data_IF_057068378432
#
_entry.id   IF_057068378432
#
_cell.length_a   1.000
_cell.length_b   1.000
_cell.length_c   1.000
_cell.angle_alpha   90.00
_cell.angle_beta   90.00
_cell.angle_gamma   90.00
#
_symmetry.space_group_name_H-M   'P 1'
#
loop_
_entity.id
_entity.type
_entity.pdbx_description
1 polymer ?
#
# COMPACT_ATOMS: atom_id res chain seq x y z
N UNK A 1 14.01 3.68 -5.92
CA UNK A 1 14.92 3.27 -6.99
C UNK A 1 15.88 2.08 -5.83
N UNK A 2 17.33 2.57 -6.25
CA UNK A 2 18.43 1.58 -6.13
C UNK A 2 18.11 1.81 -4.38
N UNK A 3 18.36 2.78 -3.95
CA UNK A 3 18.45 2.86 -2.43
C UNK A 3 17.09 2.35 -1.63
N UNK A 4 16.16 1.81 -2.39
CA UNK A 4 14.96 1.19 -1.22
C UNK A 4 15.28 -0.63 -1.70
N UNK A 5 15.82 -1.03 -2.74
CA UNK A 5 16.55 -2.29 -2.74
C UNK A 5 17.54 -2.19 -1.80
N UNK A 6 18.38 -1.46 -1.67
CA UNK A 6 19.74 -1.65 -0.28
C UNK A 6 19.02 -1.56 1.46
N UNK A 7 17.93 -0.43 1.02
CA UNK A 7 17.43 -0.74 2.56
C UNK A 7 16.68 -2.25 3.06
N UNK A 8 15.95 -2.71 1.79
CA UNK A 8 15.17 -4.08 2.02
C UNK A 8 15.91 -5.11 1.89
N UNK A 9 17.69 -4.91 1.33
CA UNK A 9 18.58 -5.94 1.75
C UNK A 9 18.65 -6.07 3.00
N UNK A 10 19.11 -4.92 3.76
CA UNK A 10 19.41 -4.67 4.64
C UNK A 10 18.36 -5.37 5.73
N UNK A 11 17.14 -5.23 5.48
CA UNK A 11 15.84 -5.85 6.03
C UNK A 11 15.87 -6.92 6.25
N UNK A 12 16.02 -7.80 5.25
CA UNK A 12 16.30 -8.91 5.01
C UNK A 12 17.43 -9.49 5.36
N UNK A 13 18.54 -9.23 6.15
CA UNK A 13 19.59 -9.63 6.96
C UNK A 13 19.02 -9.80 8.70
N UNK A 14 18.35 -8.31 8.98
CA UNK A 14 17.96 -8.47 10.47
C UNK A 14 17.61 -10.11 11.04
N UNK A 15 16.79 -11.12 10.34
CA UNK A 15 16.03 -11.89 10.68
C UNK A 15 17.18 -12.90 11.31
N UNK A 16 18.60 -12.82 10.14
CA UNK A 16 19.08 -13.72 9.94
C UNK A 16 19.92 -13.40 11.40
N UNK A 17 20.17 -12.25 11.53
CA UNK A 17 20.97 -12.03 13.03
C UNK A 17 20.38 -12.27 14.14
N UNK A 18 19.17 -12.20 14.04
CA UNK A 18 18.02 -12.46 15.07
C UNK A 18 18.43 -14.10 15.51
N UNK A 19 18.60 -14.47 14.24
CA UNK A 19 18.64 -16.20 14.30
C UNK A 19 20.14 -16.11 15.37
N UNK A 20 21.04 -15.85 14.86
CA UNK A 20 22.34 -16.15 15.43
C UNK A 20 22.24 -15.75 16.41
N UNK A 21 21.91 -14.35 17.29
CA UNK A 21 21.51 -14.45 18.58
C UNK A 21 20.90 -15.54 19.59
N UNK A 22 19.63 -15.95 18.71
CA UNK A 22 19.00 -16.69 19.82
C UNK A 22 20.07 -18.28 19.86
N UNK A 23 20.32 -18.48 18.71
CA UNK A 23 20.72 -20.07 18.15
C UNK A 23 22.60 -20.02 19.16
N UNK A 24 23.14 -18.76 19.12
CA UNK A 24 24.55 -19.01 19.66
C UNK A 24 24.96 -18.42 21.20
N UNK A 25 23.54 -17.05 21.72
CA UNK A 25 24.06 -16.76 22.77
C UNK A 25 22.85 -17.21 23.39
N UNK A 26 21.06 -17.31 22.87
CA UNK A 26 20.28 -17.36 24.47
C UNK A 26 19.86 -18.86 24.43
N UNK A 27 20.16 -19.99 23.65
CA UNK A 27 19.88 -21.22 23.94
C UNK A 27 21.07 -21.88 24.27
N UNK A 28 22.20 -21.63 23.97
CA UNK A 28 23.42 -22.22 24.84
C UNK A 28 23.80 -22.01 26.02
N UNK A 29 22.85 -20.82 26.55
CA UNK A 29 23.16 -19.93 27.67
C UNK A 29 24.87 -19.33 28.22
N UNK A 30 25.25 -19.07 26.39
CA UNK A 30 26.51 -18.43 26.64
C UNK A 30 26.90 -17.29 27.08
N UNK A 31 27.64 -16.87 27.80
CA UNK A 31 27.40 -15.78 28.59
C UNK A 31 29.28 -14.68 27.79
N UNK A 32 29.60 -15.38 26.64
CA UNK A 32 30.28 -14.06 25.60
C UNK A 32 29.37 -12.68 25.52
N UNK A 33 29.36 -12.08 26.73
CA UNK A 33 29.12 -11.02 26.99
C UNK A 33 29.47 -9.84 25.17
N UNK A 34 30.93 -10.52 25.51
CA UNK A 34 31.33 -9.41 24.11
C UNK A 34 30.89 -9.96 23.02
N UNK A 35 30.68 -11.06 22.20
CA UNK A 35 30.33 -11.71 21.50
C UNK A 35 28.73 -10.88 21.08
N UNK A 36 27.82 -11.29 21.67
CA UNK A 36 26.87 -10.73 21.72
C UNK A 36 26.30 -9.56 21.61
N UNK A 37 27.47 -8.21 22.61
CA UNK A 37 27.62 -7.13 22.22
C UNK A 37 27.97 -6.83 20.53
N UNK A 38 29.01 -7.40 19.89
CA UNK A 38 29.29 -7.78 19.17
C UNK A 38 28.52 -7.44 17.75
N UNK A 39 27.47 -8.68 17.87
CA UNK A 39 26.54 -8.78 17.03
C UNK A 39 25.20 -7.34 17.08
N UNK A 40 25.04 -6.78 18.43
CA UNK A 40 24.09 -5.99 18.44
C UNK A 40 24.54 -4.63 17.91
N UNK A 41 25.59 -4.39 17.99
CA UNK A 41 26.42 -3.16 17.81
C UNK A 41 26.24 -3.20 15.87
N UNK A 42 26.58 -4.34 15.06
CA UNK A 42 26.04 -4.85 13.74
C UNK A 42 25.21 -4.66 13.92
N UNK A 43 23.99 -4.79 14.32
CA UNK A 43 22.43 -4.58 13.94
C UNK A 43 22.06 -3.20 14.02
N UNK A 44 22.43 -2.39 14.97
CA UNK A 44 22.65 -0.81 15.26
C UNK A 44 23.39 -0.06 14.36
N UNK A 45 24.32 -0.75 13.49
CA UNK A 45 25.17 0.20 12.32
C UNK A 45 24.43 -0.51 11.29
N UNK A 46 23.86 -1.37 10.90
CA UNK A 46 23.09 -1.44 9.60
C UNK A 46 21.80 -0.96 9.48
N UNK A 47 21.08 -0.67 11.15
CA UNK A 47 20.06 0.31 10.98
C UNK A 47 20.47 1.59 10.99
N UNK A 48 21.49 1.94 11.28
CA UNK A 48 22.05 3.68 10.94
C UNK A 48 21.83 3.87 9.13
N UNK A 49 23.17 2.85 8.80
CA UNK A 49 23.23 2.78 7.37
C UNK A 49 22.32 3.06 6.65
N UNK A 50 20.99 1.51 6.94
CA UNK A 50 19.57 2.20 6.12
C UNK A 50 18.80 3.56 6.40
N UNK A 51 18.98 3.87 7.41
CA UNK A 51 18.25 5.35 7.68
C UNK A 51 18.85 6.01 6.88
N UNK A 52 20.60 6.11 6.99
CA UNK A 52 21.57 6.92 5.94
C UNK A 52 20.77 7.04 4.09
N UNK A 53 20.93 5.80 3.91
CA UNK A 53 20.17 5.27 2.40
C UNK A 53 19.05 5.65 2.41
N UNK A 54 18.35 5.67 3.32
CA UNK A 54 16.63 5.80 2.85
C UNK A 54 16.39 7.53 2.84
N UNK A 55 17.35 8.28 3.32
CA UNK A 55 17.64 9.64 3.20
C UNK A 55 18.16 10.34 2.20
N UNK A 56 19.03 9.53 1.64
CA UNK A 56 19.25 9.71 0.14
C UNK A 56 18.37 9.48 -0.87
N UNK A 57 17.53 8.36 -0.75
CA UNK A 57 16.54 7.82 -1.35
C UNK A 57 15.52 9.15 -1.54
N UNK A 58 15.00 9.08 -0.41
CA UNK A 58 13.61 9.88 -0.35
C UNK A 58 13.99 11.73 -1.09
N UNK A 59 15.31 12.27 -0.88
CA UNK A 59 15.88 13.28 -1.14
C UNK A 59 15.48 12.64 -3.08
N UNK A 60 16.43 11.88 -3.33
CA UNK A 60 16.40 11.70 -5.10
C UNK A 60 14.65 11.41 -5.46
N UNK A 61 14.35 10.59 -4.73
CA UNK A 61 12.39 10.65 -5.34
C UNK A 61 11.91 11.76 -5.12
N UNK A 62 12.08 12.18 -4.50
CA UNK A 62 11.59 13.87 -4.41
C UNK A 62 12.17 14.43 -5.44
N UNK A 63 13.09 14.59 -5.80
CA UNK A 63 13.28 15.34 -7.34
C UNK A 63 13.23 15.04 -8.35
N UNK A 64 12.84 13.47 -8.21
CA UNK A 64 12.48 12.75 -9.54
C UNK A 64 11.26 13.11 -10.15
N UNK A 65 10.51 13.00 -8.47
CA UNK A 65 8.76 13.04 -8.59
C UNK A 65 8.22 14.75 -9.17
N UNK A 66 9.21 15.90 -8.90
CA UNK A 66 8.92 17.53 -8.93
C UNK A 66 9.56 17.26 -10.42
N UNK A 67 10.48 16.91 -11.14
CA UNK A 67 10.96 16.60 -12.52
C UNK A 67 9.24 16.31 -13.00
N UNK A 68 9.48 14.97 -12.75
CA UNK A 68 8.41 14.58 -13.71
C UNK A 68 7.02 15.17 -13.74
N UNK A 69 6.61 15.55 -12.48
CA UNK A 69 5.60 16.56 -12.52
C UNK A 69 5.42 17.72 -13.48
N UNK A 70 6.92 18.46 -13.29
CA UNK A 70 7.43 19.78 -14.11
C UNK A 70 7.01 19.36 -16.06
N UNK A 71 7.27 18.22 -16.69
CA UNK A 71 7.89 17.48 -17.70
C UNK A 71 6.18 17.18 -18.34
N UNK A 72 5.78 16.76 -16.96
CA UNK A 72 4.24 16.37 -17.64
C UNK A 72 3.05 17.24 -17.64
N UNK A 73 3.42 18.24 -16.91
CA UNK A 73 2.16 19.35 -17.17
C UNK A 73 2.95 19.96 -18.56
N UNK A 74 4.61 20.39 -18.54
CA UNK A 74 4.82 21.07 -19.78
C UNK A 74 4.24 20.19 -21.38
N UNK A 75 4.67 18.68 -20.74
CA UNK A 75 3.86 18.21 -22.42
C UNK A 75 2.93 18.55 -22.31
N UNK A 76 1.37 18.24 -21.41
CA UNK A 76 0.19 18.84 -21.73
C UNK A 76 -0.10 20.27 -22.17
N UNK A 77 0.50 20.96 -21.44
CA UNK A 77 0.16 22.69 -22.24
C UNK A 77 1.22 22.43 -24.08
N UNK A 78 1.94 21.99 -23.95
CA UNK A 78 2.32 22.19 -25.43
C UNK A 78 1.05 21.22 -26.50
N UNK A 79 0.69 19.92 -25.92
CA UNK A 79 -0.28 19.42 -26.34
C UNK A 79 -1.06 20.11 -26.71
N UNK A 80 -1.87 20.99 -25.41
CA UNK A 80 -2.91 21.67 -25.69
C UNK A 80 -2.86 23.06 -26.56
N UNK A 81 -1.63 23.37 -26.41
CA UNK A 81 -1.69 24.45 -27.36
C UNK A 81 -1.53 23.80 -28.83
N UNK A 82 -1.07 22.95 -29.61
CA UNK A 82 -1.43 22.27 -30.93
C UNK A 82 -2.65 21.75 -31.04
N UNK A 83 -3.98 22.26 -30.31
CA UNK A 83 -5.24 21.75 -30.56
C UNK A 83 -5.87 22.03 -31.27
N UNK A 84 -6.49 22.26 -32.48
CA UNK A 84 -7.33 22.73 -33.44
C UNK A 84 -8.29 23.78 -32.79
N UNK A 85 -8.75 24.89 -33.27
CA UNK A 85 -9.86 25.93 -32.93
C UNK A 85 -11.21 25.11 -32.39
N UNK A 86 -11.17 24.21 -33.44
CA UNK A 86 -12.89 23.20 -33.35
C UNK A 86 -12.61 22.60 -31.93
N UNK A 87 -11.78 21.87 -31.70
CA UNK A 87 -11.19 21.28 -30.78
C UNK A 87 -11.22 22.33 -29.67
N UNK A 88 -10.72 23.08 -29.24
CA UNK A 88 -10.84 24.33 -28.36
C UNK A 88 -12.13 24.70 -27.95
N UNK A 89 -12.80 24.97 -29.10
CA UNK A 89 -14.60 25.72 -28.96
C UNK A 89 -15.08 24.86 -28.11
N UNK A 90 -14.75 23.42 -28.09
CA UNK A 90 -15.87 22.42 -27.65
C UNK A 90 -15.22 21.94 -26.30
N UNK A 91 -14.41 22.39 -25.70
CA UNK A 91 -13.63 22.50 -23.92
C UNK A 91 -13.65 24.12 -23.32
N UNK A 92 -14.02 24.23 -22.05
CA UNK A 92 -13.82 25.01 -21.36
C UNK A 92 -12.77 25.33 -20.55
N UNK A 93 -12.34 26.58 -20.57
CA UNK A 93 -10.83 26.85 -20.21
C UNK A 93 -10.65 26.28 -18.93
N UNK A 94 -11.66 26.04 -18.01
CA UNK A 94 -11.76 25.61 -16.46
C UNK A 94 -11.21 23.84 -16.90
N UNK A 95 -11.90 23.76 -18.07
CA UNK A 95 -11.48 21.79 -18.24
C UNK A 95 -10.02 21.90 -18.60
N UNK A 96 -9.23 22.85 -19.38
CA UNK A 96 -7.66 22.62 -19.79
C UNK A 96 -7.11 22.97 -18.16
N UNK A 97 -7.54 23.47 -17.42
CA UNK A 97 -6.75 24.05 -16.77
C UNK A 97 -6.58 22.75 -15.91
N UNK A 98 -7.92 21.90 -15.46
CA UNK A 98 -7.72 20.95 -14.57
C UNK A 98 -7.05 19.87 -15.33
N UNK A 99 -7.15 19.81 -16.51
CA UNK A 99 -6.18 18.61 -17.29
C UNK A 99 -4.49 18.73 -16.72
N UNK A 100 -3.98 20.05 -16.97
CA UNK A 100 -2.87 20.72 -17.03
C UNK A 100 -2.25 20.41 -15.41
N UNK A 101 -3.37 20.97 -14.30
CA UNK A 101 -3.09 21.13 -12.96
C UNK A 101 -3.16 19.79 -12.43
N UNK A 102 -4.58 19.51 -12.06
CA UNK A 102 -4.84 18.13 -11.46
C UNK A 102 -5.05 16.83 -11.58
N UNK A 103 -5.08 16.68 -12.95
CA UNK A 103 -4.89 15.35 -13.92
C UNK A 103 -3.31 15.22 -13.76
N UNK A 104 -2.29 15.87 -14.35
CA UNK A 104 -1.38 15.85 -14.14
C UNK A 104 -0.49 15.53 -12.84
N UNK A 105 -1.07 15.95 -11.82
CA UNK A 105 -0.90 16.07 -10.49
C UNK A 105 -1.11 14.51 -9.84
N UNK A 106 -2.47 14.40 -9.98
CA UNK A 106 -2.80 12.58 -10.05
C UNK A 106 -1.52 11.48 -10.78
N UNK A 107 -1.13 11.54 -12.16
CA UNK A 107 -0.71 11.02 -12.41
C UNK A 107 0.94 10.90 -11.79
N UNK A 108 1.35 12.33 -11.20
CA UNK A 108 2.77 12.45 -10.94
C UNK A 108 2.49 11.11 -9.41
N UNK A 109 1.95 11.63 -8.55
CA UNK A 109 1.68 10.91 -7.42
C UNK A 109 1.20 9.09 -8.14
N UNK A 110 0.69 8.92 -8.51
CA UNK A 110 0.50 7.78 -9.11
C UNK A 110 1.37 6.79 -9.17
N UNK A 111 2.44 7.46 -10.24
CA UNK A 111 3.77 7.06 -10.71
C UNK A 111 4.52 7.15 -9.54
N UNK A 112 4.74 8.04 -8.91
CA UNK A 112 5.63 7.98 -7.80
C UNK A 112 5.65 7.24 -6.50
N UNK A 113 4.37 7.59 -5.92
CA UNK A 113 3.86 6.85 -4.62
C UNK A 113 3.45 5.31 -5.12
N UNK A 114 2.74 5.05 -6.61
CA UNK A 114 2.50 3.40 -6.44
C UNK A 114 3.35 3.02 -7.38
N UNK A 115 3.90 3.37 -8.56
CA UNK A 115 4.54 2.41 -9.35
C UNK A 115 6.32 2.19 -8.70
N UNK A 116 7.19 2.77 -7.81
CA UNK A 116 8.20 2.61 -7.26
C UNK A 116 7.42 1.77 -6.20
N UNK A 117 6.80 2.04 -5.55
CA UNK A 117 6.21 0.69 -4.05
C UNK A 117 6.12 -0.97 -4.75
N UNK A 118 5.58 -0.87 -6.20
CA UNK A 118 4.81 -2.07 -6.57
C UNK A 118 6.24 -2.76 -7.07
N UNK A 119 7.28 -2.10 -7.35
CA UNK A 119 8.30 -2.82 -7.77
C UNK A 119 9.34 -3.39 -6.85
N UNK A 120 9.54 -2.47 -5.77
CA UNK A 120 10.02 -2.69 -4.64
C UNK A 120 9.73 -3.90 -4.07
N UNK A 121 8.07 -4.03 -3.34
CA UNK A 121 7.06 -5.10 -3.12
C UNK A 121 7.46 -6.46 -4.19
N UNK A 122 7.21 -6.33 -5.62
CA UNK A 122 7.19 -7.34 -6.23
C UNK A 122 8.90 -8.32 -6.13
N UNK A 123 9.81 -7.21 -6.30
CA UNK A 123 11.03 -7.85 -5.86
C UNK A 123 11.49 -8.28 -4.27
N UNK A 124 10.89 -7.73 -3.38
CA UNK A 124 10.75 -8.38 -1.99
C UNK A 124 9.96 -9.98 -1.56
N UNK A 125 9.23 -10.26 -2.56
CA UNK A 125 8.21 -11.14 -2.44
C UNK A 125 8.98 -12.24 -3.03
N UNK A 126 9.57 -11.89 -4.34
CA UNK A 126 10.68 -12.94 -4.97
C UNK A 126 11.70 -13.21 -4.17
N UNK A 127 12.48 -12.08 -3.83
CA UNK A 127 13.68 -12.50 -2.99
C UNK A 127 13.24 -13.91 -1.58
N UNK A 128 12.50 -12.96 -0.85
CA UNK A 128 11.96 -13.54 0.55
C UNK A 128 11.36 -14.89 0.06
N UNK A 129 10.62 -15.16 -1.24
CA UNK A 129 10.32 -16.65 -1.11
C UNK A 129 11.01 -17.57 -1.66
N UNK A 130 11.74 -17.02 -2.29
CA UNK A 130 13.45 -18.00 -2.84
C UNK A 130 14.20 -18.57 -1.06
N UNK A 131 14.22 -17.07 -0.66
CA UNK A 131 14.91 -17.74 1.15
C UNK A 131 14.10 -18.80 1.89
N UNK A 132 12.74 -18.56 2.01
CA UNK A 132 11.90 -19.65 2.26
C UNK A 132 12.08 -21.13 2.07
N UNK A 133 11.84 -20.89 0.81
CA UNK A 133 11.94 -22.39 0.10
C UNK A 133 13.83 -22.84 -0.03
N UNK A 134 14.97 -22.70 0.17
CA UNK A 134 15.82 -22.46 0.41
C UNK A 134 16.02 -23.55 2.19
N UNK A 135 15.80 -22.27 2.91
CA UNK A 135 15.60 -22.67 4.54
C UNK A 135 14.74 -23.97 4.65
N UNK A 136 13.64 -24.16 4.59
CA UNK A 136 12.75 -25.34 4.18
C UNK A 136 11.53 -25.37 3.24
N UNK A 137 11.61 -26.18 1.98
CA UNK A 137 10.48 -26.47 0.93
C UNK A 137 9.57 -26.69 1.64
N UNK A 138 9.56 -27.51 2.77
CA UNK A 138 8.02 -28.07 3.65
C UNK A 138 7.26 -26.98 3.87
N UNK A 139 7.72 -26.40 4.99
CA UNK A 139 7.04 -24.93 5.21
C UNK A 139 6.91 -23.83 4.60
N UNK A 140 7.90 -23.73 3.76
CA UNK A 140 7.76 -22.27 2.22
C UNK A 140 6.11 -22.67 1.38
N UNK A 141 6.06 -24.45 1.17
CA UNK A 141 4.79 -24.37 0.89
C UNK A 141 3.58 -24.20 1.26
N UNK A 142 3.71 -24.31 2.74
CA UNK A 142 2.62 -24.38 4.07
C UNK A 142 2.50 -22.38 4.24
N UNK A 143 3.63 -21.93 4.14
CA UNK A 143 3.11 -20.10 3.70
C UNK A 143 2.44 -19.91 2.71
N UNK A 144 2.74 -20.52 0.96
CA UNK A 144 2.21 -19.87 -0.19
C UNK A 144 1.14 -20.62 -0.13
N UNK A 145 0.25 -21.47 0.31
CA UNK A 145 -1.22 -22.06 0.08
C UNK A 145 -2.25 -21.18 0.67
N UNK A 146 -1.60 -20.54 1.67
CA UNK A 146 -3.11 -19.38 2.08
C UNK A 146 -3.28 -18.23 0.63
N UNK A 147 -1.64 -17.82 0.07
CA UNK A 147 -2.01 -16.53 -0.78
C UNK A 147 -2.75 -16.55 -2.34
N UNK A 148 -2.90 -17.97 -2.71
CA UNK A 148 -4.03 -18.06 -3.86
C UNK A 148 -5.37 -17.94 -2.97
N UNK A 149 -5.45 -18.27 -2.23
CA UNK A 149 -7.15 -18.53 -1.05
C UNK A 149 -7.38 -16.78 -1.54
N UNK A 150 -6.26 -16.24 -0.73
CA UNK A 150 -6.50 -14.60 -0.51
C UNK A 150 -6.55 -13.61 -1.68
N UNK A 151 -5.72 -14.28 -2.84
CA UNK A 151 -6.18 -13.52 -4.88
C UNK A 151 -7.18 -13.88 -4.75
N UNK A 152 -7.73 -15.45 -4.63
CA UNK A 152 -9.03 -15.42 -5.40
C UNK A 152 -10.18 -14.47 -4.82
N UNK A 153 -10.18 -14.31 -3.29
CA UNK A 153 -11.45 -13.56 -2.42
C UNK A 153 -11.41 -12.24 -2.62
N UNK A 154 -9.82 -11.84 -2.60
CA UNK A 154 -10.12 -10.29 -3.28
C UNK A 154 -10.49 -9.88 -4.48
N UNK A 155 -10.20 -10.80 -5.57
CA UNK A 155 -10.47 -10.41 -7.13
C UNK A 155 -11.68 -10.22 -7.08
N UNK A 156 -12.42 -11.60 -6.72
CA UNK A 156 -13.90 -11.58 -6.67
C UNK A 156 -14.82 -10.74 -5.85
N UNK A 157 -14.05 -10.10 -4.60
CA UNK A 157 -14.93 -9.11 -4.13
C UNK A 157 -14.32 -7.84 -5.09
N UNK A 158 -13.22 -7.15 -5.73
CA UNK A 158 -12.91 -6.41 -6.41
C UNK A 158 -14.03 -6.25 -7.29
N UNK A 159 -14.39 -6.79 -8.05
CA UNK A 159 -15.47 -6.91 -9.28
C UNK A 159 -16.99 -6.15 -8.29
N UNK A 160 -17.46 -6.84 -7.48
CA UNK A 160 -18.69 -6.17 -6.41
C UNK A 160 -18.30 -4.72 -5.59
N UNK A 161 -16.90 -4.07 -5.61
CA UNK A 161 -16.74 -3.28 -4.97
C UNK A 161 -16.88 -2.40 -6.35
N UNK A 162 -16.21 -1.89 -7.51
CA UNK A 162 -16.03 -1.39 -8.61
C UNK A 162 -17.45 -0.82 -8.66
N UNK A 163 -18.35 -1.62 -8.66
CA UNK A 163 -19.91 -1.63 -8.61
C UNK A 163 -20.57 -0.36 -7.81
N UNK A 164 -19.76 -0.58 -6.87
CA UNK A 164 -20.57 -0.05 -5.12
C UNK A 164 -19.74 1.52 -5.61
N UNK A 165 -18.50 1.34 -5.74
CA UNK A 165 -17.68 2.83 -6.22
C UNK A 165 -18.42 3.91 -7.40
N UNK A 166 -18.64 2.89 -8.36
CA UNK A 166 -19.49 3.91 -9.28
C UNK A 166 -20.94 4.55 -9.10
N UNK A 167 -21.54 3.68 -8.45
CA UNK A 167 -22.99 4.19 -7.44
C UNK A 167 -22.13 5.28 -6.06
N UNK A 168 -21.00 5.28 -5.08
CA UNK A 168 -20.90 6.34 -4.68
C UNK A 168 -20.51 7.68 -5.46
N UNK A 169 -19.33 7.96 -6.88
CA UNK A 169 -19.36 8.30 -7.70
C UNK A 169 -20.58 9.24 -8.16
N UNK A 170 -21.38 8.48 -8.83
CA UNK A 170 -23.09 8.66 -9.27
C UNK A 170 -23.50 9.67 -7.97
N UNK A 171 -24.07 9.58 -6.89
CA UNK A 171 -24.12 10.20 -6.10
C UNK A 171 -23.33 11.53 -5.62
N UNK A 172 -21.82 11.46 -5.60
CA UNK A 172 -21.25 12.44 -5.46
C UNK A 172 -21.00 13.62 -6.34
N UNK A 173 -21.34 13.14 -7.93
CA UNK A 173 -21.99 14.10 -8.89
C UNK A 173 -22.96 15.14 -8.57
N UNK A 174 -24.08 14.09 -7.92
CA UNK A 174 -25.39 14.38 -8.14
C UNK A 174 -25.44 15.41 -6.98
N UNK A 175 -24.66 15.43 -5.37
CA UNK A 175 -24.44 16.08 -4.82
C UNK A 175 -23.85 17.39 -5.27
N UNK A 176 -23.00 17.12 -5.82
CA UNK A 176 -22.04 18.44 -6.11
C UNK A 176 -23.07 19.51 -7.16
N UNK A 177 -24.04 19.01 -8.06
CA UNK A 177 -24.58 19.07 -8.74
C UNK A 177 -25.84 19.87 -7.91
N UNK A 178 -26.20 19.51 -6.71
CA UNK A 178 -27.34 20.02 -6.21
C UNK A 178 -26.45 21.32 -5.19
N UNK A 179 -25.87 21.27 -5.06
CA UNK A 179 -25.11 21.97 -3.94
C UNK A 179 -24.54 23.43 -5.33
N UNK A 180 -24.32 22.96 -6.62
CA UNK A 180 -23.70 24.11 -7.76
C UNK A 180 -24.93 25.20 -7.88
N UNK A 181 -26.16 24.30 -8.16
CA UNK A 181 -27.57 24.70 -8.25
C UNK A 181 -27.80 25.94 -7.12
N UNK A 182 -27.85 25.28 -6.27
CA UNK A 182 -28.21 26.08 -4.62
C UNK A 182 -27.55 27.28 -4.37
N UNK A 183 -26.09 27.28 -5.15
CA UNK A 183 -25.11 28.60 -4.74
C UNK A 183 -25.31 29.32 -5.77
N UNK A 184 -25.66 28.48 -7.16
CA UNK A 184 -26.10 29.87 -8.39
C UNK A 184 -27.21 30.81 -8.05
N UNK A 185 -27.94 29.89 -7.80
CA UNK A 185 -29.23 30.06 -7.53
C UNK A 185 -29.84 31.28 -5.81
N UNK A 186 -28.50 31.23 -5.28
CA UNK A 186 -28.91 31.71 -4.17
C UNK A 186 -29.78 33.00 -3.69
N UNK A 187 -29.68 33.77 -4.41
CA UNK A 187 -30.32 35.11 -4.63
C UNK A 187 -31.73 35.01 -4.65
N UNK A 188 -32.35 33.79 -5.45
CA UNK A 188 -33.54 33.52 -5.78
C UNK A 188 -34.51 33.00 -4.64
N UNK A 189 -33.35 31.92 -4.35
CA UNK A 189 -33.93 31.17 -2.44
C UNK A 189 -34.64 32.19 -1.78
N UNK A 190 -32.95 33.16 -1.40
CA UNK A 190 -33.60 34.41 -0.51
C UNK A 190 -34.64 35.21 -0.99
N UNK A 191 -34.47 35.32 -2.43
CA UNK A 191 -35.87 36.37 -2.60
C UNK A 191 -37.14 35.79 -2.30
N UNK A 192 -37.40 34.21 -2.10
CA UNK A 192 -38.66 33.69 -1.65
C UNK A 192 -38.70 33.29 -0.70
N UNK A 193 -37.69 32.95 0.21
CA UNK A 193 -37.76 32.49 1.72
C UNK A 193 -37.50 31.25 1.50
N UNK A 194 -37.29 30.24 0.44
CA UNK A 194 -36.96 28.93 0.31
C UNK A 194 -35.97 28.27 1.34
N UNK A 195 -35.42 28.41 1.78
CA UNK A 195 -34.07 28.61 2.24
C UNK A 195 -34.34 26.77 3.32
N UNK A 196 -35.66 26.75 3.70
CA UNK A 196 -35.74 25.25 4.83
C UNK A 196 -35.86 24.02 3.46
N UNK A 197 -36.54 24.57 2.87
CA UNK A 197 -36.31 23.40 1.54
C UNK A 197 -35.34 23.22 0.68
N UNK A 198 -34.46 24.52 0.51
CA UNK A 198 -33.44 23.60 -0.20
C UNK A 198 -32.19 23.31 0.60
N UNK A 199 -32.07 23.71 2.21
CA UNK A 199 -31.44 22.87 3.03
C UNK A 199 -31.60 21.55 3.22
N UNK A 200 -33.06 21.30 3.08
CA UNK A 200 -33.61 19.62 3.23
C UNK A 200 -33.55 18.62 1.83
N UNK A 201 -33.32 19.77 0.90
CA UNK A 201 -33.00 18.93 -0.69
C UNK A 201 -31.53 18.59 -0.81
N UNK A 202 -30.60 19.62 0.00
CA UNK A 202 -29.38 19.35 0.29
C UNK A 202 -29.02 17.69 1.23
N UNK A 203 -29.44 18.26 2.23
CA UNK A 203 -29.59 16.84 2.92
C UNK A 203 -29.76 15.84 2.75
N UNK A 204 -30.93 15.57 2.24
CA UNK A 204 -30.93 14.43 1.54
C UNK A 204 -30.22 13.82 0.74
N UNK A 205 -29.92 14.78 -0.30
CA UNK A 205 -28.81 14.29 -1.46
C UNK A 205 -27.41 14.01 -0.46
N UNK A 206 -26.94 14.84 0.34
CA UNK A 206 -25.68 14.39 1.40
C UNK A 206 -25.67 13.25 2.17
N UNK A 207 -27.40 12.73 2.92
CA UNK A 207 -27.29 11.53 3.43
C UNK A 207 -27.44 10.38 1.83
N UNK A 208 -27.82 10.44 0.44
CA UNK A 208 -27.18 9.57 0.27
C UNK A 208 -26.19 9.15 -0.31
N UNK A 209 -25.19 10.29 -0.55
CA UNK A 209 -23.80 10.03 -0.92
C UNK A 209 -23.40 9.15 0.55
N UNK A 210 -23.46 10.11 1.40
CA UNK A 210 -22.63 9.81 2.77
C UNK A 210 -23.42 8.11 2.88
N UNK A 211 -24.36 7.47 3.06
CA UNK A 211 -24.85 6.09 2.94
C UNK A 211 -24.55 4.84 1.56
N UNK A 212 -24.18 5.44 0.63
CA UNK A 212 -23.39 5.12 -0.58
C UNK A 212 -21.90 4.89 -0.35
N UNK A 213 -21.20 6.00 0.22
CA UNK A 213 -19.56 5.36 0.70
C UNK A 213 -19.59 4.60 1.71
N UNK A 214 -20.49 4.98 3.27
CA UNK A 214 -20.58 3.93 3.98
C UNK A 214 -20.34 2.33 3.67
N UNK A 215 -21.48 2.30 2.71
CA UNK A 215 -21.96 0.70 1.99
C UNK A 215 -20.47 0.19 0.80
N UNK A 216 -19.73 0.95 0.29
CA UNK A 216 -18.79 0.48 -0.03
C UNK A 216 -17.66 0.48 0.36
N UNK A 217 -17.52 1.28 1.90
CA UNK A 217 -16.29 1.09 2.32
C UNK A 217 -16.52 -0.08 3.59
N UNK A 218 -17.65 -0.27 3.67
CA UNK A 218 -18.10 -1.27 5.02
C UNK A 218 -17.30 -2.73 4.22
N UNK A 219 -16.97 -3.15 3.15
CA UNK A 219 -16.99 -3.95 2.27
C UNK A 219 -15.67 -4.28 2.26
N UNK A 220 -14.28 -2.82 2.10
CA UNK A 220 -13.11 -2.89 2.21
C UNK A 220 -12.48 -3.54 3.53
N UNK A 221 -13.60 -2.92 4.67
CA UNK A 221 -13.05 -3.03 6.27
C UNK A 221 -13.23 -4.78 6.67
N UNK A 222 -14.33 -5.29 6.08
CA UNK A 222 -14.62 -6.78 6.04
C UNK A 222 -13.72 -7.84 5.31
N UNK A 223 -13.03 -7.12 4.31
CA UNK A 223 -11.75 -8.14 3.01
C UNK A 223 -10.85 -7.72 4.03
N UNK A 224 -10.12 -6.46 4.11
CA UNK A 224 -8.88 -6.67 5.09
C UNK A 224 -8.60 -8.01 6.42
N UNK A 225 -9.23 -7.59 7.28
CA UNK A 225 -9.58 -8.71 8.16
C UNK A 225 -9.32 -9.85 7.61
N UNK A 226 -10.58 -10.42 6.96
CA UNK A 226 -10.27 -12.01 6.68
C UNK A 226 -9.84 -12.11 5.49
N UNK A 227 -9.11 -11.48 4.99
CA UNK A 227 -7.49 -12.13 4.00
C UNK A 227 -6.62 -11.84 5.32
N UNK A 228 -6.63 -11.15 6.11
CA UNK A 228 -5.31 -11.23 7.50
C UNK A 228 -5.45 -12.69 8.27
N UNK A 229 -6.31 -12.46 8.40
CA UNK A 229 -6.93 -14.12 9.35
C UNK A 229 -6.36 -15.53 8.40
N UNK A 230 -6.96 -15.25 7.43
CA UNK A 230 -6.32 -16.43 6.07
C UNK A 230 -5.07 -16.63 5.65
N UNK A 231 -4.21 -15.45 6.28
CA UNK A 231 -2.98 -15.50 6.03
C UNK A 231 -2.33 -15.92 7.08
N UNK A 232 -2.78 -15.45 8.13
CA UNK A 232 -2.71 -15.60 9.72
C UNK A 232 -2.56 -17.34 10.09
N UNK A 233 -3.48 -18.14 9.28
CA UNK A 233 -3.72 -19.65 9.73
C UNK A 233 -2.19 -20.09 8.77
N UNK A 234 -1.77 -19.28 7.70
CA UNK A 234 -0.14 -19.95 7.09
C UNK A 234 0.68 -20.10 8.53
N UNK A 235 0.68 -19.07 9.20
CA UNK A 235 1.72 -18.60 10.00
C UNK A 235 1.53 -19.79 11.42
N UNK A 236 0.40 -20.12 11.64
CA UNK A 236 -0.27 -21.21 12.45
C UNK A 236 0.12 -22.52 12.11
N UNK A 237 0.65 -23.02 10.74
CA UNK A 237 0.83 -24.24 10.27
C UNK A 237 2.42 -23.97 10.26
N UNK A 238 3.29 -22.89 10.30
CA UNK A 238 4.57 -23.09 10.18
C UNK A 238 5.17 -23.16 11.91
N UNK A 239 4.26 -22.28 12.93
CA UNK A 239 4.61 -22.60 13.98
C UNK A 239 4.49 -23.91 14.55
N UNK A 240 3.44 -24.50 14.24
CA UNK A 240 3.49 -25.94 14.41
C UNK A 240 3.98 -27.02 14.07
N UNK A 241 4.27 -27.25 12.80
CA UNK A 241 4.84 -28.06 12.12
C UNK A 241 6.99 -27.82 12.98
N UNK A 242 7.03 -25.85 12.63
CA UNK A 242 8.08 -25.82 13.22
C UNK A 242 8.15 -26.16 14.64
N UNK A 243 7.67 -26.21 15.05
CA UNK A 243 7.63 -26.61 16.83
C UNK A 243 7.70 -28.12 16.96
N UNK A 244 7.62 -28.66 16.14
CA UNK A 244 7.64 -30.05 15.60
C UNK A 244 9.07 -30.44 15.74
N UNK A 245 9.25 -29.87 14.24
CA UNK A 245 10.82 -30.17 13.78
C UNK A 245 11.55 -29.48 14.83
N UNK A 246 11.87 -28.61 15.94
CA UNK A 246 12.49 -28.25 16.85
C UNK A 246 12.13 -29.26 18.12
N UNK A 247 11.53 -29.78 18.13
CA UNK A 247 10.73 -31.30 19.35
C UNK A 247 11.85 -32.63 18.55
N UNK A 248 11.83 -32.61 17.42
CA UNK A 248 12.85 -33.82 16.37
C UNK A 248 14.24 -33.41 16.15
N UNK A 249 14.86 -32.43 17.05
CA UNK A 249 15.74 -31.72 16.73
C UNK A 249 16.82 -30.91 15.41
N UNK A 250 15.47 -31.28 14.42
CA UNK A 250 15.53 -30.69 12.88
C UNK A 250 15.73 -29.75 12.63
N UNK A 251 15.27 -28.28 13.02
CA UNK A 251 15.31 -27.50 13.20
C UNK A 251 15.53 -26.92 14.58
N UNK A 252 16.10 -25.25 14.14
CA UNK A 252 16.83 -24.49 15.86
C UNK A 252 15.71 -23.45 16.10
N UNK A 253 15.41 -23.34 17.07
CA UNK A 253 14.72 -22.34 17.39
C UNK A 253 15.08 -20.69 16.69
N UNK A 254 16.31 -20.38 16.73
CA UNK A 254 16.87 -19.47 15.94
C UNK A 254 16.00 -19.65 14.30
N UNK A 255 16.42 -20.65 13.95
CA UNK A 255 15.49 -21.11 12.49
C UNK A 255 14.16 -20.89 12.69
N UNK A 256 13.57 -21.48 13.29
CA UNK A 256 11.67 -21.03 13.20
C UNK A 256 11.29 -19.25 13.67
N UNK A 257 12.19 -18.58 14.42
CA UNK A 257 12.27 -17.54 14.84
C UNK A 257 12.74 -16.10 12.94
N UNK A 258 13.49 -16.81 12.55
CA UNK A 258 14.06 -15.72 11.57
C UNK A 258 12.75 -16.90 10.52
N UNK A 259 12.54 -17.73 10.43
CA UNK A 259 11.33 -18.12 9.02
C UNK A 259 10.54 -17.38 9.29
N UNK A 260 9.23 -17.33 10.59
CA UNK A 260 8.30 -16.66 10.91
C UNK A 260 8.34 -14.99 10.78
N UNK A 261 9.57 -14.34 10.91
CA UNK A 261 9.75 -12.87 10.70
C UNK A 261 9.77 -13.00 8.86
N UNK A 262 10.26 -13.71 8.43
CA UNK A 262 10.28 -13.88 6.82
C UNK A 262 8.80 -14.05 6.17
N UNK A 263 7.85 -14.87 6.82
CA UNK A 263 6.83 -15.11 6.36
C UNK A 263 5.41 -13.54 6.45
N UNK A 264 6.20 -13.10 7.89
CA UNK A 264 5.50 -12.01 7.76
C UNK A 264 5.65 -10.50 6.87
N UNK A 265 7.25 -11.05 6.70
CA UNK A 265 7.45 -9.87 5.55
C UNK A 265 7.12 -10.17 3.77
N UNK A 266 7.03 -11.76 4.08
CA UNK A 266 6.41 -12.22 2.56
C UNK A 266 4.55 -11.59 2.55
N UNK A 267 4.14 -11.82 3.78
CA UNK A 267 3.04 -11.36 3.70
C UNK A 267 2.61 -9.85 3.58
N UNK A 268 3.39 -8.99 3.68
CA UNK A 268 3.15 -7.85 3.87
C UNK A 268 2.67 -7.10 2.63
N UNK A 269 3.24 -7.28 1.41
CA UNK A 269 3.43 -6.99 0.29
C UNK A 269 1.99 -7.33 -0.28
N UNK A 270 1.30 -8.61 -0.12
CA UNK A 270 -0.13 -9.19 -0.44
C UNK A 270 -1.03 -8.48 0.60
N UNK A 271 -0.77 -7.89 1.39
CA UNK A 271 -1.75 -6.92 1.98
C UNK A 271 -1.72 -5.47 1.38
N UNK A 272 -1.23 -5.40 0.89
CA UNK A 272 -1.26 -4.20 0.09
C UNK A 272 -1.84 -3.95 -1.32
#
# INVERSE_FOLDING_TARGET
GLGDVYKRQIWVLAPYLDRVIIDKYVTPKNTHWAGLAGVIITIVTLLLLAGVFEFFNMKNSFKVALNLGRDLRQEIFEKSQQLSMNSISKRTAGELINRVSSDAAKLEDFITANGKDAIVKILSLVIIGILLFIMDWRLALMTVLPVPIVFIIVQKLFDAMAIRYTKVWKNGVSHGETLHDILNGIRVVKSYGNEVREIQRYTECSERWAKSCVRAEMMWYLTIPASEFILTIGNFFVLYFGGNMILDHTMTLGQLIQFTTYVAMLYEPIRW
#
